data_IF_068516581180
#
_entry.id   IF_068516581180
#
_cell.length_a   1.000
_cell.length_b   1.000
_cell.length_c   1.000
_cell.angle_alpha   90.00
_cell.angle_beta   90.00
_cell.angle_gamma   90.00
#
_symmetry.space_group_name_H-M   'P 1'
#
loop_
_entity.id
_entity.type
_entity.pdbx_description
1 polymer ?
#
# COMPACT_ATOMS: atom_id res chain seq x y z
N UNK A 1 58.55 -50.20 20.22
CA UNK A 1 57.80 -50.22 18.99
C UNK A 1 55.68 -50.74 19.62
N UNK A 2 55.44 -51.26 20.99
CA UNK A 2 54.28 -51.45 21.40
C UNK A 2 53.12 -50.65 22.08
N UNK A 3 54.41 -49.46 22.98
CA UNK A 3 53.88 -48.15 23.52
C UNK A 3 52.82 -47.43 23.01
N UNK A 4 53.11 -46.96 21.91
CA UNK A 4 52.80 -45.93 21.17
C UNK A 4 50.80 -45.72 20.67
N UNK A 5 50.22 -47.24 20.46
CA UNK A 5 49.24 -47.41 20.25
C UNK A 5 48.49 -46.87 21.13
N UNK A 6 48.18 -47.36 22.12
CA UNK A 6 47.24 -46.77 23.15
C UNK A 6 46.77 -45.28 23.23
N UNK A 7 48.29 -44.82 23.21
CA UNK A 7 48.53 -43.05 23.54
C UNK A 7 47.85 -42.48 22.28
N UNK A 8 48.27 -42.64 21.02
CA UNK A 8 47.51 -42.28 19.49
C UNK A 8 46.19 -42.37 19.95
N UNK A 9 45.60 -43.98 20.36
CA UNK A 9 44.24 -43.57 19.94
C UNK A 9 43.60 -43.21 21.37
N UNK A 10 43.96 -42.77 22.84
CA UNK A 10 43.51 -42.08 23.55
C UNK A 10 43.57 -40.79 23.31
N UNK A 11 44.70 -40.73 22.11
CA UNK A 11 44.46 -38.53 21.50
C UNK A 11 43.31 -38.53 20.45
N UNK A 12 43.13 -39.93 19.93
CA UNK A 12 42.27 -39.52 18.65
C UNK A 12 41.06 -39.56 18.94
N UNK A 13 40.80 -40.44 20.33
CA UNK A 13 39.07 -40.57 21.17
C UNK A 13 38.97 -39.00 21.72
N UNK A 14 39.92 -38.57 22.62
CA UNK A 14 39.88 -36.74 22.82
C UNK A 14 39.48 -35.84 21.70
N UNK A 15 39.94 -36.29 20.92
CA UNK A 15 40.12 -35.08 19.83
C UNK A 15 38.49 -35.26 18.74
N UNK A 16 38.37 -35.89 18.84
CA UNK A 16 36.65 -36.54 18.43
C UNK A 16 35.88 -36.25 19.17
N UNK A 17 35.70 -36.65 20.47
CA UNK A 17 34.69 -36.29 20.98
C UNK A 17 34.58 -34.63 21.41
N UNK A 18 35.99 -34.20 21.68
CA UNK A 18 35.87 -32.25 22.02
C UNK A 18 35.45 -32.05 21.06
N UNK A 19 35.17 -32.11 19.56
CA UNK A 19 35.29 -31.61 18.55
C UNK A 19 33.47 -31.47 18.27
N UNK A 20 33.41 -32.71 18.55
CA UNK A 20 31.72 -33.17 17.73
C UNK A 20 30.60 -32.47 19.64
N UNK A 21 31.24 -32.94 20.58
CA UNK A 21 30.28 -31.85 21.90
C UNK A 21 30.40 -30.51 21.42
N UNK A 22 31.53 -29.74 20.82
CA UNK A 22 31.43 -28.28 20.53
C UNK A 22 30.69 -27.82 19.20
N UNK A 23 30.84 -28.74 18.23
CA UNK A 23 29.91 -28.78 17.64
C UNK A 23 28.28 -28.86 17.37
N UNK A 24 27.52 -30.13 18.52
CA UNK A 24 26.92 -30.19 18.69
C UNK A 24 26.21 -28.88 19.61
N UNK A 25 27.00 -28.41 20.20
CA UNK A 25 26.38 -27.33 21.40
C UNK A 25 26.47 -25.85 20.47
N UNK A 26 27.44 -25.92 19.50
CA UNK A 26 27.54 -24.55 18.35
C UNK A 26 25.90 -24.44 17.55
N UNK A 27 25.63 -25.51 17.44
CA UNK A 27 24.54 -25.29 15.94
C UNK A 27 23.21 -25.56 17.09
N UNK A 28 22.80 -25.60 18.43
CA UNK A 28 21.61 -25.28 19.19
C UNK A 28 21.81 -24.10 19.87
N UNK A 29 23.09 -23.08 20.28
CA UNK A 29 22.94 -21.82 20.12
C UNK A 29 22.72 -21.36 19.03
N UNK A 30 23.28 -21.54 17.79
CA UNK A 30 22.98 -20.55 16.64
C UNK A 30 21.38 -20.85 16.08
N UNK A 31 20.38 -21.84 16.44
CA UNK A 31 19.08 -22.48 16.66
C UNK A 31 18.39 -21.45 17.38
N UNK A 32 18.86 -21.20 18.77
CA UNK A 32 18.08 -20.64 19.07
C UNK A 32 18.03 -18.80 19.20
N UNK A 33 19.50 -18.41 18.61
CA UNK A 33 19.50 -16.82 18.61
C UNK A 33 18.19 -16.88 17.42
N UNK A 34 18.20 -17.75 16.44
CA UNK A 34 17.47 -16.73 14.60
C UNK A 34 16.35 -17.01 14.97
N UNK A 35 15.60 -18.44 16.36
CA UNK A 35 14.45 -18.36 16.64
C UNK A 35 13.88 -17.15 17.85
N UNK A 36 15.05 -16.78 18.09
CA UNK A 36 14.96 -15.19 18.80
C UNK A 36 14.71 -13.86 18.27
N UNK A 37 15.30 -14.38 17.34
CA UNK A 37 15.51 -12.85 16.11
C UNK A 37 13.96 -13.28 15.09
N UNK A 38 13.21 -13.80 14.89
CA UNK A 38 12.18 -13.70 14.77
C UNK A 38 10.58 -13.55 15.58
N UNK A 39 11.05 -13.39 16.53
CA UNK A 39 9.88 -13.30 17.70
C UNK A 39 10.19 -11.54 18.14
N UNK A 40 11.04 -11.00 18.19
CA UNK A 40 11.52 -9.51 18.37
C UNK A 40 10.80 -8.76 17.41
N UNK A 41 10.67 -9.41 16.42
CA UNK A 41 9.83 -8.28 15.01
C UNK A 41 8.27 -8.08 15.48
N UNK A 42 7.86 -7.66 17.28
CA UNK A 42 6.92 -7.04 17.16
C UNK A 42 7.06 -5.32 17.04
N UNK A 43 7.39 -4.57 15.74
CA UNK A 43 7.22 -3.19 15.51
C UNK A 43 5.36 -2.97 15.58
N UNK A 44 5.84 -2.19 17.13
CA UNK A 44 4.12 -1.82 17.02
C UNK A 44 3.54 -1.29 15.69
N UNK A 45 2.49 -1.40 15.22
CA UNK A 45 2.20 -0.83 13.54
C UNK A 45 1.43 0.64 14.11
N UNK A 46 2.43 1.62 13.42
CA UNK A 46 1.57 2.99 13.85
C UNK A 46 0.00 3.17 13.77
N UNK A 47 -1.03 2.74 14.78
CA UNK A 47 -2.06 3.78 14.48
C UNK A 47 -1.57 5.20 14.24
N UNK A 48 -2.03 5.39 12.63
CA UNK A 48 -2.27 6.17 12.58
C UNK A 48 -3.75 6.59 13.21
N UNK A 49 -3.61 7.83 14.40
CA UNK A 49 -5.25 8.17 14.48
C UNK A 49 -5.04 9.49 14.02
N UNK A 50 -6.29 9.23 13.06
CA UNK A 50 -7.47 9.81 12.29
C UNK A 50 -7.62 10.50 12.90
N UNK A 51 -7.08 11.79 12.99
CA UNK A 51 -7.40 13.03 14.34
C UNK A 51 -8.83 13.65 13.19
N UNK A 52 -9.75 13.06 13.51
CA UNK A 52 -11.46 13.12 13.56
C UNK A 52 -11.41 14.08 14.29
N UNK A 53 -11.54 15.48 14.06
CA UNK A 53 -11.67 16.67 14.92
C UNK A 53 -13.73 16.37 15.19
N UNK A 54 -13.64 15.33 16.47
CA UNK A 54 -14.94 15.56 17.08
C UNK A 54 -15.54 16.13 17.53
N UNK A 55 -16.22 17.14 17.19
CA UNK A 55 -17.12 18.41 17.09
C UNK A 55 -17.82 18.23 15.92
N UNK A 56 -18.59 17.45 16.00
CA UNK A 56 -20.52 17.75 14.75
C UNK A 56 -21.20 16.58 15.52
N UNK A 57 -22.15 16.31 16.12
CA UNK A 57 -22.80 15.88 16.36
C UNK A 57 -24.13 16.14 15.43
N UNK A 58 -23.85 15.17 14.00
CA UNK A 58 -25.38 15.38 13.48
C UNK A 58 -25.14 14.01 12.18
N UNK A 59 -25.93 12.95 12.09
CA UNK A 59 -27.12 13.14 11.59
C UNK A 59 -26.39 12.39 9.77
N UNK A 60 -26.70 11.48 9.53
CA UNK A 60 -26.58 10.56 7.95
C UNK A 60 -27.09 11.74 7.18
N UNK A 61 -26.43 11.79 6.58
CA UNK A 61 -27.10 12.91 5.21
C UNK A 61 -25.84 14.02 4.55
N UNK A 62 -25.08 14.44 5.20
CA UNK A 62 -24.06 15.39 5.25
C UNK A 62 -22.51 15.66 4.20
N UNK A 63 -22.03 14.56 3.49
CA UNK A 63 -21.04 14.90 2.87
C UNK A 63 -20.63 15.45 1.57
N UNK A 64 -22.02 15.53 1.29
CA UNK A 64 -22.24 16.66 -0.01
C UNK A 64 -22.63 18.17 0.61
N UNK A 65 -22.78 18.37 1.22
CA UNK A 65 -23.21 19.73 2.18
C UNK A 65 -22.42 19.89 2.31
N UNK A 66 -21.43 19.36 2.68
CA UNK A 66 -19.45 19.72 3.19
C UNK A 66 -19.04 21.14 2.34
N UNK A 67 -18.84 20.39 0.88
CA UNK A 67 -18.51 21.02 -0.57
C UNK A 67 -19.69 21.45 -0.92
N UNK A 68 -20.85 22.19 -0.28
CA UNK A 68 -20.95 23.24 -0.82
C UNK A 68 -21.17 24.96 0.42
N UNK A 69 -20.14 24.08 1.35
CA UNK A 69 -19.88 25.61 2.02
C UNK A 69 -18.39 26.05 1.55
N UNK A 70 -18.23 26.28 0.72
CA UNK A 70 -17.05 26.51 -0.14
C UNK A 70 -15.37 26.57 0.12
N UNK A 71 -15.29 25.14 1.26
CA UNK A 71 -13.62 24.64 1.96
C UNK A 71 -13.75 23.48 0.86
N UNK A 72 -12.72 23.50 -0.07
CA UNK A 72 -12.32 22.70 -0.66
C UNK A 72 -11.35 22.07 0.45
N UNK A 73 -12.18 20.81 0.48
CA UNK A 73 -11.72 19.61 1.34
C UNK A 73 -10.29 19.42 0.68
N UNK A 74 -9.22 19.59 1.43
CA UNK A 74 -7.30 19.02 0.84
C UNK A 74 -7.43 17.96 1.96
N UNK A 75 -6.77 16.95 0.97
CA UNK A 75 -6.02 15.46 2.09
C UNK A 75 -4.48 15.50 1.59
N UNK A 76 -4.10 14.53 2.41
CA UNK A 76 -2.91 13.91 1.93
C UNK A 76 -2.99 12.43 1.71
N UNK A 77 -2.89 12.14 0.47
CA UNK A 77 -2.60 11.01 0.25
C UNK A 77 -1.40 9.83 -0.14
N UNK A 78 -1.14 8.65 0.21
CA UNK A 78 -0.57 8.26 -0.49
C UNK A 78 -0.81 7.18 -2.06
N UNK A 79 0.26 8.10 -3.40
CA UNK A 79 -0.25 7.40 -4.71
C UNK A 79 0.47 6.65 -4.97
N UNK A 80 0.08 5.69 -6.10
CA UNK A 80 1.26 5.04 -6.93
C UNK A 80 0.23 5.07 -8.30
N UNK A 81 0.58 4.52 -9.30
CA UNK A 81 0.97 4.44 -10.51
C UNK A 81 0.60 2.82 -11.23
N UNK A 82 -1.00 2.93 -12.33
CA UNK A 82 -0.87 1.48 -13.27
C UNK A 82 0.55 1.87 -13.78
N UNK A 83 1.31 0.85 -14.31
CA UNK A 83 2.44 0.51 -14.68
C UNK A 83 2.66 0.82 -16.29
N UNK A 84 2.94 1.57 -17.34
CA UNK A 84 3.11 1.18 -18.90
C UNK A 84 2.57 -0.45 -19.45
N UNK A 85 3.56 -1.01 -18.59
CA UNK A 85 3.37 -2.62 -19.01
C UNK A 85 2.46 -3.32 -18.48
N UNK A 86 1.47 -2.79 -17.38
CA UNK A 86 0.82 -3.69 -16.59
C UNK A 86 -0.57 -4.43 -16.99
N UNK A 87 -0.54 -4.52 -18.54
CA UNK A 87 -1.27 -5.02 -18.84
C UNK A 87 -3.28 -4.58 -18.74
N UNK A 88 -3.42 -3.57 -17.81
CA UNK A 88 -4.35 -2.97 -17.58
C UNK A 88 -5.21 -1.81 -18.85
N UNK A 89 -3.89 -1.79 -19.65
CA UNK A 89 -4.91 -0.65 -20.90
C UNK A 89 -5.70 -1.38 -21.53
N UNK A 90 -6.47 -1.24 -21.90
CA UNK A 90 -7.56 -1.84 -23.27
C UNK A 90 -8.79 -2.58 -21.53
N UNK A 91 -8.78 -3.33 -20.46
CA UNK A 91 -9.90 -3.57 -19.74
C UNK A 91 -10.72 -2.48 -19.34
N UNK A 92 -11.72 -3.31 -18.61
CA UNK A 92 -12.87 -2.45 -17.84
C UNK A 92 -12.39 -2.29 -16.33
N UNK A 93 -12.59 -0.88 -16.30
CA UNK A 93 -12.18 -0.99 -14.76
C UNK A 93 -13.41 -1.04 -14.20
N UNK A 94 -13.82 -0.85 -12.81
CA UNK A 94 -15.11 -1.27 -11.73
C UNK A 94 -16.31 -0.06 -11.92
N UNK A 95 -15.94 0.57 -13.07
CA UNK A 95 -16.92 1.63 -13.35
C UNK A 95 -17.55 0.97 -14.88
N UNK A 96 -16.55 0.35 -15.44
CA UNK A 96 -17.30 -0.03 -16.93
C UNK A 96 -16.58 0.60 -17.99
N UNK A 97 -16.16 1.53 -17.66
CA UNK A 97 -15.10 2.32 -18.70
C UNK A 97 -14.23 1.48 -19.27
N UNK A 98 -13.67 1.63 -20.22
CA UNK A 98 -12.09 1.04 -20.84
C UNK A 98 -11.39 1.82 -20.46
N UNK A 99 -10.16 1.31 -19.61
CA UNK A 99 -8.91 1.73 -19.25
C UNK A 99 -8.35 2.39 -20.30
N UNK A 100 -7.42 3.16 -19.99
CA UNK A 100 -6.67 3.93 -20.79
C UNK A 100 -5.53 4.72 -20.24
N UNK A 101 -4.33 3.99 -19.95
CA UNK A 101 -3.33 4.55 -19.13
C UNK A 101 -3.25 6.06 -19.43
N UNK A 102 -2.80 6.50 -20.18
CA UNK A 102 -2.99 7.60 -20.94
C UNK A 102 -3.56 8.89 -20.74
N UNK A 103 -5.02 8.37 -20.68
CA UNK A 103 -5.86 9.14 -19.89
C UNK A 103 -5.86 10.01 -18.18
N UNK A 104 -6.70 11.08 -17.92
CA UNK A 104 -6.59 11.18 -16.97
C UNK A 104 -7.15 10.61 -15.56
N UNK A 105 -7.34 9.45 -14.93
CA UNK A 105 -8.05 8.90 -13.71
C UNK A 105 -7.24 8.45 -13.25
N UNK A 106 -8.28 7.54 -12.31
CA UNK A 106 -7.63 6.74 -10.84
C UNK A 106 -8.84 6.36 -10.25
N UNK A 107 -7.67 5.39 -9.53
CA UNK A 107 -8.60 4.24 -8.61
C UNK A 107 -8.72 4.90 -7.34
N UNK A 108 -9.86 4.57 -6.41
CA UNK A 108 -10.05 4.62 -5.15
C UNK A 108 -11.17 4.00 -4.62
N UNK A 109 -10.63 3.79 -3.07
CA UNK A 109 -11.18 2.58 -2.40
C UNK A 109 -12.72 2.82 -2.76
N UNK A 110 -13.85 3.90 -1.95
CA UNK A 110 -14.76 4.33 -1.56
C UNK A 110 -15.73 5.56 -2.04
N UNK A 111 -14.55 6.52 -3.32
CA UNK A 111 -14.92 8.00 -3.29
C UNK A 111 -15.91 7.25 -4.62
N UNK A 112 -17.04 8.08 -4.82
CA UNK A 112 -17.86 7.73 -5.75
C UNK A 112 -17.41 7.91 -7.45
N UNK A 113 -17.79 7.01 -7.87
CA UNK A 113 -17.33 7.01 -9.68
C UNK A 113 -17.52 8.61 -9.77
N UNK A 114 -17.04 9.50 -10.92
CA UNK A 114 -17.19 10.67 -11.57
C UNK A 114 -16.43 11.95 -10.50
N UNK A 115 -16.03 11.60 -9.60
CA UNK A 115 -15.29 12.76 -8.18
C UNK A 115 -14.01 12.98 -8.69
N UNK A 116 -13.76 14.17 -9.62
CA UNK A 116 -12.51 14.90 -9.76
C UNK A 116 -11.67 15.25 -8.50
N UNK A 117 -10.37 14.88 -8.69
CA UNK A 117 -9.70 15.17 -7.88
C UNK A 117 -8.61 16.21 -8.35
N UNK A 118 -8.24 17.22 -7.98
CA UNK A 118 -6.58 18.15 -8.68
C UNK A 118 -5.29 17.36 -7.60
N UNK A 119 -4.37 16.24 -8.07
CA UNK A 119 -3.60 15.48 -7.75
C UNK A 119 -2.27 16.78 -7.58
N UNK A 120 -1.91 16.95 -6.54
CA UNK A 120 -0.54 17.77 -6.70
C UNK A 120 0.92 17.17 -6.50
N UNK A 121 1.65 16.95 -6.92
CA UNK A 121 2.88 15.94 -6.45
C UNK A 121 3.95 17.18 -5.66
N UNK A 122 4.18 17.52 -4.13
CA UNK A 122 5.04 18.31 -3.42
C UNK A 122 5.92 18.50 -4.25
N UNK A 123 7.15 17.06 -4.62
CA UNK A 123 8.29 17.16 -5.51
C UNK A 123 8.95 17.97 -6.44
N UNK A 124 7.92 18.07 -7.11
CA UNK A 124 7.48 18.20 -8.36
C UNK A 124 7.19 19.93 -8.61
N UNK A 125 6.32 20.56 -7.33
CA UNK A 125 5.33 21.29 -7.48
C UNK A 125 3.91 21.28 -8.98
N UNK A 126 3.91 20.28 -9.45
CA UNK A 126 3.16 20.18 -10.58
C UNK A 126 1.78 19.16 -10.53
N UNK A 127 0.65 19.50 -10.75
CA UNK A 127 -0.76 19.03 -10.59
C UNK A 127 -1.28 18.69 -11.94
N UNK A 128 -2.23 17.54 -11.70
CA UNK A 128 -3.43 17.16 -12.90
C UNK A 128 -4.89 17.00 -12.19
N UNK A 129 -5.88 17.10 -12.72
CA UNK A 129 -7.46 16.61 -12.33
C UNK A 129 -7.61 15.38 -12.89
N UNK A 130 -7.57 14.73 -12.09
CA UNK A 130 -8.39 12.96 -12.50
C UNK A 130 -9.47 12.66 -12.08
N UNK A 131 -10.59 12.47 -12.72
CA UNK A 131 -11.48 11.37 -12.71
C UNK A 131 -11.95 9.89 -11.75
N UNK A 132 -12.62 10.20 -11.07
CA UNK A 132 -12.52 8.61 -10.36
C UNK A 132 -13.44 7.73 -11.19
N UNK A 133 -12.61 6.52 -11.43
CA UNK A 133 -13.31 5.56 -12.32
C UNK A 133 -13.39 4.06 -11.92
N UNK A 134 -11.91 3.83 -11.35
CA UNK A 134 -11.90 2.54 -10.59
C UNK A 134 -11.91 2.22 -9.19
N UNK A 135 -11.31 0.74 -8.86
CA UNK A 135 -11.55 0.54 -7.21
C UNK A 135 -10.01 0.04 -6.78
N UNK A 136 -9.95 0.43 -5.89
CA UNK A 136 -8.61 0.44 -5.30
C UNK A 136 -7.59 0.93 -4.71
N UNK A 137 -6.22 1.74 -4.85
CA UNK A 137 -5.79 0.12 -4.65
C UNK A 137 -6.04 -0.78 -3.58
N UNK A 138 -5.95 -1.93 -3.60
CA UNK A 138 -5.86 -3.18 -2.75
C UNK A 138 -4.88 -3.40 -1.59
N UNK A 139 -3.49 -2.87 -1.80
CA UNK A 139 -2.30 -2.76 -1.41
C UNK A 139 -2.74 -1.63 -0.18
N UNK A 140 -2.01 -2.31 1.15
CA UNK A 140 -1.82 -2.08 2.50
C UNK A 140 -0.52 -0.32 2.10
N UNK A 141 -1.55 0.79 2.69
CA UNK A 141 -0.85 1.89 2.54
C UNK A 141 -0.63 2.80 1.40
N UNK A 142 -1.72 2.38 0.67
CA UNK A 142 -1.94 2.74 -0.80
C UNK A 142 -3.23 3.55 -0.32
N UNK A 143 -3.45 5.00 -0.93
CA UNK A 143 -4.66 5.66 -1.02
C UNK A 143 -5.21 5.94 -2.09
N UNK A 144 -4.57 5.96 -3.43
CA UNK A 144 -4.75 6.01 -4.68
C UNK A 144 -4.58 5.50 -5.62
N UNK A 145 -4.63 5.29 -7.07
CA UNK A 145 -3.46 4.75 -8.13
C UNK A 145 -4.24 5.51 -9.21
N UNK A 146 -2.92 6.24 -9.51
CA UNK A 146 -2.92 7.03 -10.76
C UNK A 146 -2.78 6.06 -12.19
N UNK A 147 -3.62 6.67 -12.96
CA UNK A 147 -3.36 6.28 -15.13
C UNK A 147 -1.56 6.78 -14.65
N UNK A 148 -0.65 6.07 -16.14
CA UNK A 148 0.21 6.27 -16.34
C UNK A 148 0.32 7.94 -16.63
N UNK A 149 -0.05 8.20 -17.48
CA UNK A 149 -0.37 9.89 -17.81
C UNK A 149 -0.88 10.67 -16.79
N UNK A 150 -1.48 10.06 -16.12
CA UNK A 150 -1.51 11.31 -14.75
C UNK A 150 -0.44 11.54 -13.70
N UNK A 151 0.57 10.28 -13.67
CA UNK A 151 1.61 10.32 -12.64
C UNK A 151 2.73 10.84 -13.27
N UNK A 152 3.01 10.16 -14.77
CA UNK A 152 3.86 11.12 -15.69
C UNK A 152 3.88 12.63 -15.74
N UNK A 153 2.25 13.58 -16.17
CA UNK A 153 2.14 15.15 -15.37
C UNK A 153 2.59 15.32 -14.99
N UNK A 154 2.29 14.87 -13.19
CA UNK A 154 2.92 15.12 -12.27
C UNK A 154 4.22 14.66 -11.63
N UNK A 155 4.99 13.69 -12.67
CA UNK A 155 6.24 13.16 -12.39
C UNK A 155 6.15 12.37 -11.48
N UNK A 156 5.27 11.76 -10.87
CA UNK A 156 5.49 10.97 -9.92
C UNK A 156 6.30 9.52 -10.35
N UNK A 157 5.86 9.43 -11.89
CA UNK A 157 6.77 7.83 -12.06
C UNK A 157 8.46 7.86 -11.96
N UNK A 158 8.79 8.42 -11.74
CA UNK A 158 10.99 8.52 -10.92
C UNK A 158 10.35 8.10 -9.75
N UNK A 159 9.79 8.35 -9.03
CA UNK A 159 9.49 8.02 -7.62
C UNK A 159 8.47 6.93 -7.20
N UNK A 160 7.46 6.06 -8.38
CA UNK A 160 7.29 5.11 -8.36
C UNK A 160 5.98 5.02 -7.25
N UNK A 161 6.30 6.03 -6.14
CA UNK A 161 5.18 5.77 -5.25
C UNK A 161 5.54 7.18 -4.37
N UNK A 162 4.43 7.77 -3.85
CA UNK A 162 4.85 9.38 -3.00
C UNK A 162 3.68 9.68 -2.73
N UNK A 163 4.03 10.40 -1.40
CA UNK A 163 2.88 11.29 -1.06
C UNK A 163 2.27 12.87 -1.56
N UNK A 164 0.96 12.54 -2.05
CA UNK A 164 0.44 13.70 -2.80
C UNK A 164 -0.20 14.79 -2.25
N UNK A 165 -0.91 15.56 -2.84
CA UNK A 165 -1.60 17.05 -2.05
C UNK A 165 -3.09 16.15 -2.77
N UNK A 166 -4.25 15.90 -2.40
CA UNK A 166 -5.30 15.72 -3.16
C UNK A 166 -6.37 16.74 -2.43
N UNK A 167 -6.75 17.55 -3.41
CA UNK A 167 -8.20 18.27 -3.41
C UNK A 167 -9.41 17.98 -3.97
N UNK A 168 -10.66 17.94 -3.47
CA UNK A 168 -11.55 17.12 -4.32
C UNK A 168 -12.09 18.65 -5.12
N UNK A 169 -12.69 18.61 -6.47
CA UNK A 169 -13.05 19.51 -7.04
C UNK A 169 -14.57 19.33 -7.47
N UNK A 170 -14.73 18.28 -7.98
CA UNK A 170 -16.61 17.65 -7.94
C UNK A 170 -16.68 16.37 -7.50
N UNK A 171 -17.53 16.65 -6.36
CA UNK A 171 -18.38 15.26 -6.08
C UNK A 171 -19.23 14.33 -7.44
N UNK A 172 -18.59 12.82 -7.02
CA UNK A 172 -19.08 12.12 -8.14
C UNK A 172 -20.26 11.60 -7.99
N UNK A 173 -21.38 11.59 -8.28
CA UNK A 173 -22.78 11.15 -8.51
C UNK A 173 -22.91 9.86 -7.91
N UNK A 174 -23.85 9.59 -6.38
CA UNK A 174 -23.89 8.44 -6.12
C UNK A 174 -24.86 7.25 -6.73
N UNK A 175 -25.39 7.50 -7.91
CA UNK A 175 -26.36 7.57 -8.64
C UNK A 175 -26.38 5.95 -9.12
N UNK A 176 -25.71 4.65 -8.86
CA UNK A 176 -25.41 3.51 -9.39
C UNK A 176 -26.34 2.66 -8.54
N UNK A 177 -27.11 2.84 -7.61
CA UNK A 177 -27.74 2.04 -6.55
C UNK A 177 -29.49 2.17 -6.90
N UNK A 178 -29.71 3.27 -7.60
CA UNK A 178 -31.08 3.93 -7.67
C UNK A 178 -31.79 2.96 -9.14
N UNK A 179 -30.89 2.34 -9.80
CA UNK A 179 -31.65 2.12 -11.17
C UNK A 179 -31.59 1.26 -11.29
N UNK A 180 -30.47 0.40 -10.65
CA UNK A 180 -30.78 -1.00 -10.94
C UNK A 180 -31.76 -2.12 -9.66
N UNK A 181 -31.92 -1.37 -9.08
CA UNK A 181 -33.26 -1.58 -8.00
C UNK A 181 -35.00 -0.97 -8.76
N UNK A 182 -35.08 -0.20 -9.80
CA UNK A 182 -36.16 -0.29 -10.58
C UNK A 182 -36.40 -0.66 -11.96
N UNK A 183 -35.10 -1.68 -11.98
CA UNK A 183 -35.12 -2.26 -13.86
C UNK A 183 -35.70 -3.73 -13.35
N UNK A 184 -35.82 -4.24 -12.68
CA UNK A 184 -36.41 -5.91 -12.29
C UNK A 184 -37.73 -6.11 -11.85
N UNK A 185 -39.02 -5.60 -12.21
CA UNK A 185 -40.52 -5.81 -11.93
C UNK A 185 -40.75 -6.12 -13.47
#
# INVERSE_FOLDING_TARGET
>A
MILLIPILRRIFEQYIVGNLTSYVVGLKTITIVIISCILISCTSAPRYHYSTNKNISSKSGSNAAILIKGVKHTSIFTASYYGDNDGFNGQKTANGEIFNKDSFTAAHKSLPFGTVLKVTYPVTGKSVEVKINDRGPFVKGRDIDLSYGAAAKIGLVKDGVGKVKVTVIKWGDRETKKRSEAGER
#
